data_IF_166123443460
#
_entry.id   IF_166123443460
#
_cell.length_a   1.000
_cell.length_b   1.000
_cell.length_c   1.000
_cell.angle_alpha   90.00
_cell.angle_beta   90.00
_cell.angle_gamma   90.00
#
_symmetry.space_group_name_H-M   'P 1'
#
loop_
_entity.id
_entity.type
_entity.pdbx_description
1 polymer ?
#
# COMPACT_ATOMS: atom_id res chain seq x y z
N UNK A 1 5.74 18.20 9.60
CA UNK A 1 4.61 16.89 9.31
C UNK A 1 3.12 17.57 10.61
N UNK A 2 2.02 17.29 9.90
CA UNK A 2 0.99 17.46 11.07
C UNK A 2 1.12 16.05 11.87
N UNK A 3 1.16 15.61 12.85
CA UNK A 3 1.16 14.79 13.79
C UNK A 3 0.22 13.94 13.92
N UNK A 4 -1.02 14.17 13.40
CA UNK A 4 -2.08 13.54 13.48
C UNK A 4 -1.94 12.81 12.38
N UNK A 5 -1.25 12.69 11.49
CA UNK A 5 -0.75 11.66 10.35
C UNK A 5 -0.01 10.98 10.25
N UNK A 6 1.27 10.47 11.64
CA UNK A 6 1.91 9.66 12.09
C UNK A 6 1.53 8.70 12.33
N UNK A 7 0.37 8.03 13.09
CA UNK A 7 -0.20 6.83 12.33
C UNK A 7 -0.25 6.00 10.87
N UNK A 8 0.14 6.41 10.05
CA UNK A 8 -0.40 6.48 8.73
C UNK A 8 1.18 5.64 8.30
N UNK A 9 2.08 6.09 9.17
CA UNK A 9 3.17 5.35 9.14
C UNK A 9 4.08 4.22 9.65
N UNK A 10 3.30 4.25 10.73
CA UNK A 10 3.29 2.64 11.82
C UNK A 10 3.54 1.56 10.67
N UNK A 11 3.90 0.62 11.34
CA UNK A 11 4.07 -0.66 10.58
C UNK A 11 3.10 -1.56 11.16
N UNK A 12 2.51 -2.44 10.25
CA UNK A 12 1.56 -3.17 10.78
C UNK A 12 1.48 -4.86 10.18
N UNK A 13 1.65 -5.42 10.64
CA UNK A 13 1.52 -7.38 10.76
C UNK A 13 0.13 -7.51 10.48
N UNK A 14 0.17 -8.20 8.96
CA UNK A 14 -0.89 -9.30 8.18
C UNK A 14 -0.96 -10.53 9.17
N UNK A 15 -2.15 -10.96 8.59
CA UNK A 15 -2.94 -12.28 9.43
C UNK A 15 -1.99 -13.21 8.92
N UNK A 16 -1.44 -13.18 7.85
CA UNK A 16 -0.20 -13.79 7.51
C UNK A 16 1.22 -13.99 8.14
N UNK A 17 1.43 -13.42 8.85
CA UNK A 17 2.27 -13.07 9.69
C UNK A 17 3.78 -11.62 9.15
N UNK A 18 3.13 -11.16 7.53
CA UNK A 18 4.03 -10.35 6.78
C UNK A 18 4.03 -8.68 7.45
N UNK A 19 4.90 -8.33 7.58
CA UNK A 19 4.59 -7.08 8.53
C UNK A 19 4.97 -5.67 6.89
N UNK A 20 4.01 -5.23 7.22
CA UNK A 20 4.42 -3.75 5.89
C UNK A 20 4.95 -2.69 6.66
N UNK A 21 5.50 -1.68 5.96
CA UNK A 21 6.42 -0.60 6.39
C UNK A 21 5.37 0.63 6.68
N UNK A 22 4.29 0.90 6.51
CA UNK A 22 3.28 1.66 6.34
C UNK A 22 1.89 1.18 6.15
N UNK A 23 0.98 2.15 6.56
CA UNK A 23 -0.51 1.75 6.34
C UNK A 23 -1.17 1.95 4.70
N UNK A 24 -0.13 2.87 3.76
CA UNK A 24 -0.53 3.19 2.48
C UNK A 24 -0.47 1.59 1.75
N UNK A 25 -1.76 1.94 0.84
CA UNK A 25 -1.95 0.70 -0.01
C UNK A 25 -2.55 1.39 -1.61
N UNK A 26 -1.52 1.32 -2.32
CA UNK A 26 -1.73 1.60 -4.08
C UNK A 26 -2.77 0.67 -4.04
N UNK A 27 -3.87 1.57 -4.76
CA UNK A 27 -5.27 0.67 -4.50
C UNK A 27 -5.18 0.70 -6.52
N UNK A 28 -5.79 -0.92 -7.07
CA UNK A 28 -5.64 -1.43 -7.99
C UNK A 28 -6.42 -0.02 -8.93
N UNK A 29 -5.13 0.30 -10.11
CA UNK A 29 -5.73 1.18 -11.10
C UNK A 29 -5.27 0.75 -12.76
N UNK A 30 -6.57 0.46 -13.42
CA UNK A 30 -6.27 -0.05 -14.92
C UNK A 30 -5.41 1.26 -15.39
N UNK A 31 -4.65 0.29 -16.00
CA UNK A 31 -3.91 0.68 -17.20
C UNK A 31 -3.98 0.53 -18.44
N UNK A 32 -3.66 1.16 -19.24
CA UNK A 32 -3.64 1.03 -21.28
C UNK A 32 -2.34 0.22 -21.48
N UNK A 33 -1.65 -0.27 -20.60
CA UNK A 33 0.17 -0.24 -20.92
C UNK A 33 0.10 -1.92 -21.00
N UNK A 34 -1.03 -2.50 -20.49
CA UNK A 34 -0.46 -3.75 -21.18
C UNK A 34 -0.33 -4.41 -22.90
N UNK A 35 0.53 -5.29 -23.12
CA UNK A 35 0.51 -5.31 -24.54
C UNK A 35 -0.69 -5.94 -25.01
N UNK A 36 -0.59 -6.46 -26.37
CA UNK A 36 -1.88 -7.12 -26.66
C UNK A 36 -2.51 -8.61 -26.65
N UNK A 37 -1.27 -9.39 -26.27
CA UNK A 37 -1.55 -10.46 -25.56
C UNK A 37 -1.07 -10.59 -24.05
N UNK A 38 -1.44 -9.49 -23.17
CA UNK A 38 -1.73 -9.54 -22.18
C UNK A 38 -0.35 -9.36 -21.23
#
# INVERSE_FOLDING_TARGET
MKSKYEPLFDKVELPNGEELRNRFVLAPLTHISSNDDG
#
